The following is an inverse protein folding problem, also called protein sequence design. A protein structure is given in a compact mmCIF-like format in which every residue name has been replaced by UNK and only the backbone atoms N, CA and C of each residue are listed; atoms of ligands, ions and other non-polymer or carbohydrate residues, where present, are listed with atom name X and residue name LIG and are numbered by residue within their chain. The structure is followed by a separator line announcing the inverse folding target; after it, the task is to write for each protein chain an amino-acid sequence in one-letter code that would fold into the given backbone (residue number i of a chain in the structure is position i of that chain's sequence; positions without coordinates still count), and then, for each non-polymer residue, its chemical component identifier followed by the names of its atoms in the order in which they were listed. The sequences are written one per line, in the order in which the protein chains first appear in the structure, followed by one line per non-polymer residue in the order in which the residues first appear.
data_IF_912673968290
#
_entry.id   IF_912673968290
#
_cell.length_a   1.000
_cell.length_b   1.000
_cell.length_c   1.000
_cell.angle_alpha   90.00
_cell.angle_beta   90.00
_cell.angle_gamma   90.00
#
_symmetry.space_group_name_H-M   'P 1'
#
loop_
_entity.id
_entity.type
_entity.pdbx_description
1 polymer ?
#
# COMPACT_ATOMS: atom_id res chain seq x y z
N UNK A 1 7.86 -11.18 -2.92
CA UNK A 1 8.49 -10.27 -2.29
C UNK A 1 7.00 -9.79 -2.19
N UNK A 2 6.91 -9.20 -1.28
CA UNK A 2 5.37 -8.43 -0.50
C UNK A 2 6.10 -7.28 -0.72
N UNK A 3 4.94 -6.64 -1.62
CA UNK A 3 4.66 -4.85 -2.51
C UNK A 3 3.27 -4.75 -1.24
N UNK A 4 3.86 -3.37 -0.55
CA UNK A 4 2.34 -2.52 -0.29
C UNK A 4 2.18 -1.29 -0.94
N UNK A 5 0.74 -1.39 -1.58
CA UNK A 5 0.84 -0.13 -2.16
C UNK A 5 0.57 0.89 -1.89
N UNK A 6 0.60 1.93 -1.43
CA UNK A 6 0.24 3.24 -1.25
C UNK A 6 0.23 4.62 -1.45
N UNK A 7 -1.51 5.06 -1.13
CA UNK A 7 -2.01 6.44 -2.05
C UNK A 7 -1.99 7.37 -1.20
N UNK A 8 -1.48 8.43 -1.67
CA UNK A 8 -1.97 9.94 -0.57
C UNK A 8 -3.13 10.74 -1.36
N UNK A 9 -3.73 10.22 -2.07
CA UNK A 9 -4.94 10.99 -2.86
C UNK A 9 -6.37 9.65 -2.48
N UNK A 10 -7.46 10.28 -1.53
CA UNK A 10 -8.74 9.40 -1.40
C UNK A 10 -9.51 9.13 -2.67
N UNK A 11 -9.87 10.09 -3.59
CA UNK A 11 -10.28 9.76 -5.12
C UNK A 11 -9.60 8.83 -5.71
N UNK A 12 -8.52 8.56 -5.53
CA UNK A 12 -7.44 7.52 -5.70
C UNK A 12 -7.41 6.26 -5.50
N UNK A 13 -7.85 6.04 -4.21
CA UNK A 13 -7.75 5.34 -2.98
C UNK A 13 -8.96 4.45 -3.64
N UNK A 14 -10.68 5.04 -3.76
CA UNK A 14 -11.57 4.60 -3.47
C UNK A 14 -11.78 4.03 -5.19
N UNK A 15 -11.08 4.26 -6.02
CA UNK A 15 -11.36 4.42 -7.63
C UNK A 15 -10.93 2.75 -7.99
N UNK A 16 -9.04 3.01 -7.33
CA UNK A 16 -8.64 1.89 -7.17
C UNK A 16 -8.11 1.01 -5.91
N UNK A 17 -9.10 0.47 -5.32
CA UNK A 17 -9.25 0.08 -3.76
C UNK A 17 -8.84 -1.25 -3.87
N UNK A 18 -9.52 -1.97 -5.35
CA UNK A 18 -8.61 -3.36 -5.08
C UNK A 18 -7.48 -3.33 -5.63
N UNK A 19 -6.77 -2.51 -5.48
CA UNK A 19 -4.99 -2.91 -6.08
C UNK A 19 -4.31 -2.30 -4.86
N UNK A 20 -4.40 -0.82 -4.08
CA UNK A 20 -4.02 -0.72 -3.27
C UNK A 20 -4.18 -0.73 -1.89
N UNK A 21 -3.30 -1.38 -1.35
CA UNK A 21 -3.09 -1.90 0.17
C UNK A 21 -3.73 -0.43 1.56
N UNK A 22 -3.27 0.74 1.52
CA UNK A 22 -3.75 1.64 2.25
C UNK A 22 -3.48 3.20 1.64
N UNK A 23 -4.63 3.78 2.44
CA UNK A 23 -5.08 5.30 2.27
C UNK A 23 -4.04 5.93 2.92
N UNK A 24 -3.31 6.85 2.67
CA UNK A 24 -2.97 8.13 3.24
C UNK A 24 -3.35 9.11 2.73
N UNK A 25 -4.33 8.97 2.39
CA UNK A 25 -5.09 10.64 2.06
C UNK A 25 -5.89 11.18 3.06
N UNK A 26 -6.14 10.58 3.79
CA UNK A 26 -6.33 10.76 5.58
C UNK A 26 -5.82 11.82 5.84
N UNK A 27 -4.40 12.10 5.79
CA UNK A 27 -3.53 13.42 6.37
C UNK A 27 -4.12 14.26 5.77
N UNK A 28 -4.35 14.16 4.35
CA UNK A 28 -4.73 16.06 3.71
C UNK A 28 -6.05 16.14 4.06
N UNK A 29 -6.54 15.21 5.03
CA UNK A 29 -8.13 15.40 5.21
C UNK A 29 -7.86 15.90 6.32
N UNK A 30 -7.19 16.27 7.79
CA UNK A 30 -6.54 16.76 9.28
C UNK A 30 -6.64 15.07 9.46
N UNK A 31 -6.39 14.04 9.37
CA UNK A 31 -5.86 13.08 10.23
C UNK A 31 -4.12 13.01 10.81
N UNK A 32 -3.38 13.17 12.30
CA UNK A 32 -2.56 12.92 12.61
C UNK A 32 -1.66 12.14 11.29
N UNK A 33 -0.43 12.36 10.99
CA UNK A 33 0.49 11.50 10.69
C UNK A 33 1.09 10.68 11.50
N UNK A 34 1.30 10.87 12.85
CA UNK A 34 1.49 9.91 13.49
C UNK A 34 0.16 8.75 13.92
N UNK A 35 -0.77 8.94 13.73
CA UNK A 35 -2.25 8.20 13.51
C UNK A 35 -2.45 7.21 12.16
N UNK A 36 -2.06 7.87 11.44
CA UNK A 36 -1.90 7.34 9.87
C UNK A 36 -0.61 6.42 9.92
N UNK A 37 0.80 7.32 10.32
CA UNK A 37 1.70 6.23 10.04
C UNK A 37 1.61 4.94 10.95
N UNK A 38 0.92 5.27 12.25
CA UNK A 38 0.91 3.74 13.56
C UNK A 38 0.18 2.83 12.78
N UNK A 39 -1.32 3.23 11.93
CA UNK A 39 -2.02 2.33 10.78
C UNK A 39 -1.39 1.59 9.80
N UNK A 40 -0.31 2.33 9.60
CA UNK A 40 0.18 1.94 8.27
C UNK A 40 1.78 0.93 8.53
N UNK A 41 2.01 1.19 10.18
CA UNK A 41 2.98 0.47 10.50
C UNK A 41 1.79 -1.36 11.24
N UNK A 42 0.46 -0.91 11.30
CA UNK A 42 -0.04 -1.87 11.87
C UNK A 42 -0.23 -3.48 10.07
N UNK A 43 -0.34 -2.32 9.30
CA UNK A 43 -0.40 -3.08 7.87
C UNK A 43 0.83 -3.87 7.41
N UNK A 44 1.69 -3.04 7.68
CA UNK A 44 3.51 -3.51 7.01
C UNK A 44 3.27 -5.32 8.07
N UNK A 45 3.41 -4.87 9.27
CA UNK A 45 3.49 -5.97 10.47
C UNK A 45 2.69 -7.58 9.98
N UNK A 46 1.43 -6.64 9.21
CA UNK A 46 0.93 -8.17 9.13
C UNK A 46 0.76 -8.77 7.99
N UNK A 47 1.37 -8.40 6.78
CA UNK A 47 1.96 -8.56 5.59
C UNK A 47 3.14 -9.24 5.97
N UNK A 48 4.16 -8.65 6.49
CA UNK A 48 5.26 -9.45 6.58
C UNK A 48 4.56 -10.56 7.60
N UNK A 49 3.72 -11.14 8.44
CA UNK A 49 3.58 -12.43 9.09
C UNK A 49 2.51 -13.28 8.09
N UNK A 50 2.69 -12.69 7.01
CA UNK A 50 1.90 -13.42 5.93
C UNK A 50 0.62 -13.34 5.69
N UNK A 51 -0.31 -12.25 5.50
CA UNK A 51 -0.60 -11.76 4.98
C UNK A 51 -0.43 -11.43 3.29
N UNK A 52 -1.32 -11.99 2.12
CA UNK A 52 -1.50 -11.64 1.38
C UNK A 52 -1.39 -9.93 0.84
N UNK A 53 -0.35 -9.28 -0.08
CA UNK A 53 -0.69 -8.08 -0.15
C UNK A 53 -1.25 -7.91 -1.37
N UNK A 54 -2.18 -6.96 -1.97
CA UNK A 54 -2.91 -6.94 -2.80
C UNK A 54 -1.96 -7.22 -4.42
N UNK A 55 -0.68 -6.60 -4.27
CA UNK A 55 -0.33 -6.96 -5.47
C UNK A 55 0.22 -8.47 -5.57
N UNK A 56 0.24 -9.39 -4.34
CA UNK A 56 0.73 -10.79 -3.97
C UNK A 56 -0.69 -11.46 -4.80
N UNK A 57 -1.75 -10.66 -4.22
CA UNK A 57 -3.30 -11.67 -4.90
C UNK A 57 -3.72 -10.79 -6.35
N UNK A 58 -2.72 -10.24 -6.97
CA UNK A 58 -2.92 -9.89 -8.19
C UNK A 58 -2.68 -10.61 -9.03
N UNK A 59 -1.13 -10.87 -8.93
CA UNK A 59 -0.05 -11.81 -9.25
C UNK A 59 0.83 -10.62 -10.15
N UNK A 60 1.01 -10.05 -8.98
CA UNK A 60 1.80 -8.44 -9.82
C UNK A 60 3.43 -9.23 -9.42
N UNK A 61 3.95 -9.66 -10.44
CA UNK A 61 5.48 -10.62 -10.65
C UNK A 61 6.73 -9.79 -11.50
N UNK A 62 6.28 -9.21 -12.40
CA UNK A 62 7.08 -8.05 -12.98
C UNK A 62 7.66 -6.90 -12.47
N UNK A 63 8.06 -6.96 -11.22
CA UNK A 63 8.64 -6.51 -9.87
C UNK A 63 10.35 -6.16 -10.72
N UNK A 64 10.88 -7.04 -11.16
CA UNK A 64 12.17 -7.23 -11.69
C UNK A 64 12.44 -7.10 -12.90
N UNK A 65 13.26 -5.88 -12.83
CA UNK A 65 14.02 -5.19 -14.23
C UNK A 65 15.27 -4.76 -14.22
N UNK A 66 16.45 -5.81 -15.08
CA UNK A 66 17.57 -5.29 -15.10
C UNK A 66 17.76 -4.66 -16.42
N UNK A 67 17.89 -3.22 -15.90
CA UNK A 67 18.19 -2.23 -17.46
C UNK A 67 19.78 -2.78 -17.58
N UNK A 68 19.91 -2.35 -18.85
CA UNK A 68 21.43 -2.49 -19.71
C UNK A 68 21.62 -0.90 -20.12
N UNK A 69 21.74 0.30 -19.27
CA UNK A 69 22.56 0.62 -19.78
C UNK A 69 23.82 1.20 -19.68
#
# INVERSE_FOLDING_TARGET
MPVIEITGNRATYERMRFNLDFNAGEIVEGTPIAEVGAELLKKVLRISSGEPSRAELLGHDELFCITRI
#
